data_IF_455079535227
#
_entry.id   IF_455079535227
#
_cell.length_a   1.000
_cell.length_b   1.000
_cell.length_c   1.000
_cell.angle_alpha   90.00
_cell.angle_beta   90.00
_cell.angle_gamma   90.00
#
_symmetry.space_group_name_H-M   'P 1'
#
loop_
_entity.id
_entity.type
_entity.pdbx_description
1 polymer ?
#
# COMPACT_ATOMS: atom_id res chain seq x y z
N UNK A 1 20.57 -0.78 -3.69
CA UNK A 1 20.35 -1.73 -2.48
C UNK A 1 20.56 -3.14 -3.11
N UNK A 2 20.08 -3.57 -4.26
CA UNK A 2 20.09 -4.65 -5.07
C UNK A 2 21.28 -5.10 -4.90
N UNK A 3 21.79 -4.11 -5.33
CA UNK A 3 23.84 -4.40 -5.71
C UNK A 3 24.28 -5.22 -4.39
N UNK A 4 24.08 -4.08 -3.29
CA UNK A 4 24.52 -4.66 -1.68
C UNK A 4 23.79 -6.01 -1.46
N UNK A 5 22.79 -6.27 -1.83
CA UNK A 5 22.06 -7.30 -1.65
C UNK A 5 22.67 -9.05 -2.04
N UNK A 6 23.38 -8.20 -3.42
CA UNK A 6 23.99 -9.42 -4.07
C UNK A 6 25.44 -9.48 -3.26
N UNK A 7 25.75 -8.35 -3.45
CA UNK A 7 27.27 -8.75 -3.01
C UNK A 7 27.29 -9.85 -1.50
N UNK A 8 26.62 -9.18 -0.14
CA UNK A 8 26.45 -9.96 0.61
C UNK A 8 25.91 -11.22 0.72
N UNK A 9 24.90 -11.78 -0.52
CA UNK A 9 24.40 -12.90 -0.80
C UNK A 9 25.70 -13.97 -1.46
N UNK A 10 26.71 -13.08 -2.39
CA UNK A 10 27.82 -13.48 -2.95
C UNK A 10 29.22 -13.96 -1.66
N UNK A 11 29.38 -13.07 -0.97
CA UNK A 11 30.31 -13.13 0.13
C UNK A 11 29.69 -13.94 1.19
N UNK A 12 28.54 -14.50 1.45
CA UNK A 12 27.83 -15.75 2.17
C UNK A 12 28.44 -17.44 1.59
N UNK A 13 27.63 -17.16 0.33
CA UNK A 13 28.25 -18.51 -0.52
C UNK A 13 29.87 -18.76 -0.98
N UNK A 14 30.72 -17.71 -1.40
CA UNK A 14 31.84 -17.90 -0.92
C UNK A 14 32.34 -18.20 0.06
N UNK A 15 32.04 -18.14 1.25
CA UNK A 15 32.11 -18.35 2.84
C UNK A 15 32.28 -19.75 3.10
N UNK A 16 30.67 -20.10 2.62
CA UNK A 16 29.98 -21.76 2.60
C UNK A 16 30.95 -22.46 2.27
N UNK A 17 31.36 -22.24 0.93
CA UNK A 17 32.10 -23.36 -0.31
C UNK A 17 34.01 -22.91 0.27
N UNK A 18 34.04 -22.04 1.11
CA UNK A 18 35.45 -22.20 1.61
C UNK A 18 35.13 -23.26 2.81
N UNK A 19 34.19 -23.08 3.36
CA UNK A 19 34.30 -23.73 4.55
C UNK A 19 34.39 -25.19 4.05
N UNK A 20 33.80 -25.10 3.63
CA UNK A 20 33.26 -27.14 2.91
C UNK A 20 34.64 -27.87 2.10
N UNK A 21 35.49 -26.67 1.99
CA UNK A 21 36.86 -27.40 1.38
C UNK A 21 37.99 -27.27 2.31
N UNK A 22 37.52 -26.51 3.57
CA UNK A 22 38.87 -26.56 4.61
C UNK A 22 38.58 -27.87 5.60
N UNK A 23 37.60 -28.36 5.64
CA UNK A 23 36.99 -29.07 6.56
C UNK A 23 37.58 -30.39 5.44
N UNK A 24 37.65 -31.08 4.01
CA UNK A 24 38.38 -31.20 3.51
C UNK A 24 39.73 -32.13 3.93
N UNK A 25 40.48 -30.78 3.87
CA UNK A 25 42.10 -30.42 4.19
C UNK A 25 42.68 -30.65 5.74
N UNK A 26 41.90 -30.84 6.58
CA UNK A 26 42.43 -31.11 8.20
C UNK A 26 43.31 -30.11 8.73
N UNK A 27 43.40 -28.96 8.11
CA UNK A 27 44.05 -27.87 8.62
C UNK A 27 43.37 -26.31 8.75
N UNK A 28 42.85 -25.68 10.10
CA UNK A 28 42.20 -24.70 9.78
C UNK A 28 42.78 -24.03 10.73
N UNK A 29 43.65 -23.14 10.85
CA UNK A 29 44.27 -22.32 11.93
C UNK A 29 43.46 -21.19 12.80
N UNK A 30 42.38 -21.07 12.00
CA UNK A 30 41.15 -20.19 12.74
C UNK A 30 40.05 -20.80 13.18
N UNK A 31 40.00 -20.44 14.51
CA UNK A 31 39.27 -20.57 15.66
C UNK A 31 37.31 -21.28 14.96
N UNK A 32 37.16 -21.99 15.53
CA UNK A 32 35.61 -22.56 15.00
C UNK A 32 34.73 -21.68 14.80
N UNK A 33 35.07 -20.82 16.39
CA UNK A 33 33.97 -19.54 16.89
C UNK A 33 33.96 -18.33 16.48
N UNK A 34 34.78 -18.28 15.57
CA UNK A 34 35.03 -17.07 14.42
C UNK A 34 34.00 -17.37 13.56
N UNK A 35 34.28 -18.44 13.19
CA UNK A 35 33.60 -18.96 11.76
C UNK A 35 32.19 -18.64 11.43
N UNK A 36 31.65 -19.63 13.02
CA UNK A 36 30.37 -19.65 12.88
C UNK A 36 29.47 -17.73 13.54
N UNK A 37 30.30 -17.07 14.31
CA UNK A 37 30.41 -15.33 14.17
C UNK A 37 30.04 -15.17 13.25
N UNK A 38 30.83 -15.25 12.05
CA UNK A 38 30.59 -14.46 11.20
C UNK A 38 29.57 -15.01 9.88
N UNK A 39 29.48 -16.59 10.14
CA UNK A 39 28.13 -16.75 9.43
C UNK A 39 26.68 -16.41 10.31
N UNK A 40 26.79 -16.15 11.48
CA UNK A 40 25.60 -15.45 12.23
C UNK A 40 25.44 -13.80 11.45
N UNK A 41 26.46 -13.18 11.80
CA UNK A 41 26.66 -12.22 11.25
C UNK A 41 25.97 -11.50 9.77
N UNK A 42 26.23 -13.10 8.55
CA UNK A 42 25.69 -12.66 7.61
C UNK A 42 24.42 -13.10 7.29
N UNK A 43 24.04 -13.62 8.33
CA UNK A 43 22.59 -13.97 8.28
C UNK A 43 21.52 -13.01 8.99
N UNK A 44 22.23 -12.43 10.24
CA UNK A 44 21.24 -11.10 10.27
C UNK A 44 21.47 -9.84 9.65
N UNK A 45 22.44 -10.14 8.49
CA UNK A 45 22.74 -8.80 7.73
C UNK A 45 21.48 -9.31 6.57
N UNK A 46 21.59 -10.44 5.79
CA UNK A 46 20.56 -10.35 5.06
C UNK A 46 19.29 -10.32 5.54
N UNK A 47 19.02 -11.11 6.78
CA UNK A 47 17.16 -10.86 7.19
C UNK A 47 16.93 -9.11 7.62
N UNK A 48 18.28 -8.59 7.98
CA UNK A 48 17.87 -7.29 8.22
C UNK A 48 17.74 -6.45 6.52
N UNK A 49 18.60 -6.81 5.69
CA UNK A 49 18.10 -5.84 4.09
C UNK A 49 17.09 -6.69 3.81
N UNK A 50 16.47 -7.92 3.89
CA UNK A 50 14.98 -8.54 3.53
C UNK A 50 14.00 -7.81 4.28
N UNK A 51 14.08 -7.36 5.33
CA UNK A 51 13.10 -6.63 5.87
C UNK A 51 13.05 -4.96 5.84
N UNK A 52 14.30 -4.25 5.50
CA UNK A 52 13.92 -2.66 5.03
C UNK A 52 13.51 -2.97 3.20
N UNK A 53 13.94 -3.85 2.38
CA UNK A 53 13.42 -4.07 1.31
C UNK A 53 11.82 -4.25 1.26
N UNK A 54 11.57 -5.29 2.15
CA UNK A 54 10.10 -5.94 2.11
C UNK A 54 8.94 -4.31 2.72
N UNK A 55 10.12 -4.10 3.34
CA UNK A 55 8.87 -2.32 3.98
C UNK A 55 9.37 -1.12 2.79
N UNK A 56 9.89 -1.24 2.12
CA UNK A 56 10.08 -0.44 0.73
C UNK A 56 9.23 -0.38 -0.02
N UNK A 57 9.01 -1.78 -0.58
CA UNK A 57 7.93 -1.82 -1.49
C UNK A 57 6.81 -2.73 -0.50
N UNK A 58 6.10 -2.21 -0.93
CA UNK A 58 4.55 -2.15 -0.28
C UNK A 58 3.91 -3.89 -1.25
N UNK A 59 4.52 -4.58 -0.77
CA UNK A 59 4.29 -6.36 -0.88
C UNK A 59 2.95 -6.51 -0.65
N UNK A 60 1.83 -6.06 -0.58
CA UNK A 60 0.70 -6.31 -0.33
C UNK A 60 0.27 -7.18 -1.55
N UNK A 61 0.76 -8.59 -1.04
CA UNK A 61 0.04 -9.48 -1.85
C UNK A 61 -1.12 -10.05 -1.32
N UNK A 62 -2.33 -10.00 -1.99
CA UNK A 62 -3.37 -10.73 -1.28
C UNK A 62 -3.61 -12.09 -1.65
N UNK A 63 -3.25 -12.59 -0.32
CA UNK A 63 -3.16 -14.07 -0.08
C UNK A 63 -5.03 -14.90 0.40
N UNK A 64 -5.79 -13.69 0.31
CA UNK A 64 -6.76 -14.44 0.44
C UNK A 64 -7.19 -15.06 -1.10
N UNK A 65 -7.64 -16.52 -0.95
CA UNK A 65 -8.35 -17.57 -1.88
C UNK A 65 -9.55 -16.40 -3.09
N UNK A 66 -10.20 -15.79 -2.57
CA UNK A 66 -11.43 -14.85 -3.07
C UNK A 66 -11.12 -13.52 -3.84
N UNK A 67 -9.46 -13.03 -3.19
CA UNK A 67 -8.90 -11.40 -4.30
C UNK A 67 -10.15 -10.29 -3.99
N UNK A 68 -10.93 -10.81 -2.86
CA UNK A 68 -11.71 -9.51 -2.34
C UNK A 68 -11.66 -8.05 -2.62
N UNK A 69 -10.05 -7.98 -2.43
CA UNK A 69 -9.03 -6.86 -1.78
C UNK A 69 -8.39 -6.76 -3.17
N UNK A 70 -8.53 -6.96 -4.39
CA UNK A 70 -7.65 -6.49 -5.20
C UNK A 70 -8.90 -6.45 -6.54
N UNK A 71 -8.27 -5.52 -7.42
CA UNK A 71 -8.90 -5.00 -9.05
C UNK A 71 -9.11 -6.75 -10.09
N UNK A 72 -10.37 -6.46 -10.18
CA UNK A 72 -10.55 -7.36 -11.32
C UNK A 72 -9.73 -7.33 -12.47
N UNK A 73 -9.30 -8.27 -13.11
CA UNK A 73 -8.38 -8.48 -14.35
C UNK A 73 -8.96 -7.58 -15.53
N UNK A 74 -9.96 -7.54 -15.57
CA UNK A 74 -10.68 -6.53 -16.80
C UNK A 74 -10.31 -5.10 -16.23
N UNK A 75 -10.75 -4.49 -15.18
CA UNK A 75 -10.20 -2.82 -14.51
C UNK A 75 -8.72 -2.99 -14.47
N UNK A 76 -7.78 -3.85 -14.49
CA UNK A 76 -6.43 -4.11 -14.48
C UNK A 76 -6.34 -3.57 -16.22
N UNK A 77 -6.99 -4.33 -17.01
CA UNK A 77 -6.53 -4.45 -18.55
C UNK A 77 -7.26 -2.90 -18.74
N UNK A 78 -8.42 -2.14 -18.45
CA UNK A 78 -8.68 -1.05 -18.54
C UNK A 78 -8.42 0.10 -18.39
N UNK A 79 -7.25 -0.18 -17.18
CA UNK A 79 -6.43 0.67 -16.63
C UNK A 79 -4.86 0.96 -17.07
N UNK A 80 -4.57 -0.03 -17.92
CA UNK A 80 -3.21 -0.34 -18.60
C UNK A 80 -3.67 0.06 -20.19
N UNK A 81 -4.83 0.13 -20.55
CA UNK A 81 -5.39 0.64 -22.05
C UNK A 81 -5.56 2.73 -21.85
N UNK A 82 -5.31 3.02 -20.75
CA UNK A 82 -5.55 4.30 -20.74
C UNK A 82 -4.75 5.14 -21.53
N UNK A 83 -5.00 6.55 -22.20
CA UNK A 83 -3.82 7.38 -22.56
C UNK A 83 -2.92 8.07 -21.31
N UNK A 84 -1.83 8.06 -22.18
CA UNK A 84 -1.05 8.73 -20.65
C UNK A 84 -1.02 10.61 -21.07
N UNK A 85 -1.82 11.16 -22.19
CA UNK A 85 -1.41 12.37 -22.32
C UNK A 85 -2.56 12.90 -21.78
N UNK A 86 -4.14 12.03 -21.13
CA UNK A 86 -4.99 12.82 -20.68
C UNK A 86 -5.64 11.83 -19.40
N UNK A 87 -4.46 11.93 -17.91
CA UNK A 87 -4.63 11.73 -16.98
C UNK A 87 -5.86 11.73 -15.92
N UNK A 88 -6.11 10.44 -15.59
CA UNK A 88 -7.83 10.92 -14.60
C UNK A 88 -7.28 11.11 -13.63
N UNK A 89 -7.94 11.97 -13.18
CA UNK A 89 -7.67 12.53 -11.61
C UNK A 89 -8.79 11.72 -10.81
N UNK A 90 -8.32 11.55 -9.84
CA UNK A 90 -9.31 10.59 -8.72
C UNK A 90 -9.42 11.67 -7.42
N UNK A 91 -10.32 12.24 -6.77
CA UNK A 91 -10.41 13.08 -5.68
C UNK A 91 -11.17 12.11 -5.03
N UNK A 92 -10.43 11.63 -3.35
CA UNK A 92 -11.92 10.92 -2.83
C UNK A 92 -11.57 12.26 -1.46
N UNK A 93 -13.27 12.21 -1.50
CA UNK A 93 -13.06 13.37 -0.21
C UNK A 93 -13.96 12.03 1.05
N UNK A 94 -13.10 11.96 2.23
CA UNK A 94 -13.03 11.06 3.56
C UNK A 94 -12.63 11.38 4.78
N UNK A 95 -14.32 11.46 5.84
CA UNK A 95 -13.36 11.64 6.87
C UNK A 95 -12.50 10.93 7.68
N UNK A 96 -12.16 11.78 8.19
CA UNK A 96 -10.68 11.12 9.38
C UNK A 96 -11.38 10.27 10.30
N UNK A 97 -12.75 10.48 11.02
CA UNK A 97 -13.07 9.81 11.39
C UNK A 97 -14.61 9.33 11.28
N UNK A 98 -14.70 8.08 10.99
CA UNK A 98 -16.09 7.63 10.88
C UNK A 98 -16.52 6.38 11.99
N UNK A 99 -17.82 6.00 11.93
CA UNK A 99 -18.10 5.48 12.71
C UNK A 99 -17.94 3.87 12.83
N UNK A 100 -17.76 2.30 13.25
CA UNK A 100 -16.69 1.64 13.27
C UNK A 100 -17.82 0.93 12.00
N UNK A 101 -19.36 0.86 11.95
CA UNK A 101 -19.84 0.00 10.60
C UNK A 101 -19.13 0.74 9.67
N UNK A 102 -18.31 1.85 9.46
CA UNK A 102 -17.89 2.61 8.29
C UNK A 102 -16.12 2.04 7.72
N UNK A 103 -15.68 1.96 8.74
CA UNK A 103 -14.30 1.65 9.32
C UNK A 103 -13.85 0.70 7.84
N UNK A 104 -14.19 -0.31 7.37
CA UNK A 104 -14.01 -1.32 7.11
C UNK A 104 -14.11 -0.65 5.59
N UNK A 105 -15.44 0.12 5.07
CA UNK A 105 -15.87 0.25 3.73
C UNK A 105 -14.60 1.54 3.49
N UNK A 106 -14.59 2.18 4.40
CA UNK A 106 -13.40 3.50 4.08
C UNK A 106 -11.85 2.78 3.72
N UNK A 107 -11.55 1.69 4.91
CA UNK A 107 -10.57 0.61 4.17
C UNK A 107 -10.35 0.72 3.29
N UNK A 108 -11.32 -0.68 2.40
CA UNK A 108 -11.56 -1.22 1.23
C UNK A 108 -11.64 -0.30 0.06
N UNK A 109 -12.33 0.70 0.13
CA UNK A 109 -12.51 2.02 -0.51
C UNK A 109 -11.00 2.80 -0.73
N UNK A 110 -10.28 3.01 0.36
CA UNK A 110 -8.78 3.52 -0.22
C UNK A 110 -7.43 2.30 -0.66
N UNK A 111 -8.13 1.31 -0.23
CA UNK A 111 -6.99 0.41 -0.85
C UNK A 111 -7.37 0.61 -2.25
N UNK A 112 -8.55 0.34 -2.38
CA UNK A 112 -8.51 -0.06 -4.13
C UNK A 112 -8.29 1.05 -4.90
N UNK A 113 -8.32 2.48 -4.32
CA UNK A 113 -8.36 3.69 -4.85
C UNK A 113 -6.75 3.73 -4.97
N UNK A 114 -5.84 3.44 -4.27
CA UNK A 114 -4.33 3.02 -4.17
C UNK A 114 -3.73 2.22 -5.45
N UNK A 115 -4.51 0.96 -5.16
CA UNK A 115 -4.16 -0.19 -5.87
C UNK A 115 -4.66 0.28 -7.62
N UNK A 116 -6.02 1.07 -7.92
CA UNK A 116 -5.83 1.55 -9.32
C UNK A 116 -4.64 2.74 -9.79
N UNK A 117 -3.91 3.46 -8.52
CA UNK A 117 -2.74 4.75 -8.90
C UNK A 117 -1.67 3.63 -8.85
N UNK A 118 -1.51 2.84 -8.33
CA UNK A 118 -0.25 1.84 -8.28
C UNK A 118 -0.21 0.90 -9.56
N UNK A 119 -1.20 0.52 -10.25
CA UNK A 119 -1.34 -0.10 -11.60
C UNK A 119 -1.29 0.69 -12.66
N UNK A 120 -1.94 1.82 -12.65
CA UNK A 120 -1.98 3.24 -13.84
C UNK A 120 -0.93 3.89 -13.66
N UNK A 121 -0.52 4.29 -12.94
CA UNK A 121 1.30 4.87 -12.72
C UNK A 121 0.69 6.08 -12.60
N UNK A 122 1.53 6.98 -13.88
CA UNK A 122 0.89 8.54 -14.17
C UNK A 122 0.04 8.65 -14.63
N UNK A 123 -1.07 7.91 -15.37
CA UNK A 123 -1.91 7.61 -15.97
C UNK A 123 -3.44 7.93 -15.22
N UNK A 124 -2.96 7.63 -13.79
CA UNK A 124 -4.02 8.10 -12.94
C UNK A 124 -3.46 9.04 -11.15
N UNK A 125 -4.67 9.97 -11.31
CA UNK A 125 -3.84 10.46 -10.58
C UNK A 125 -4.74 10.86 -8.89
N UNK A 126 -4.10 10.33 -7.85
CA UNK A 126 -5.35 9.96 -6.70
C UNK A 126 -5.08 11.14 -5.44
N UNK A 127 -5.80 11.90 -5.51
CA UNK A 127 -6.26 12.87 -4.58
C UNK A 127 -6.97 12.53 -2.94
N UNK A 128 -6.25 11.57 -1.99
CA UNK A 128 -7.24 12.16 -0.78
C UNK A 128 -7.45 12.79 0.04
N UNK A 129 -8.49 13.50 0.17
CA UNK A 129 -9.07 14.65 0.79
C UNK A 129 -9.39 14.44 2.20
N UNK A 130 -9.05 14.85 2.76
CA UNK A 130 -9.52 14.71 4.73
C UNK A 130 -10.28 15.04 4.86
N UNK A 131 -11.81 15.61 4.85
CA UNK A 131 -13.15 16.32 4.87
C UNK A 131 -13.23 15.88 5.61
N UNK A 132 -13.73 17.09 7.03
CA UNK A 132 -14.30 17.80 8.30
C UNK A 132 -15.68 18.33 7.44
N UNK A 133 -16.68 17.75 8.72
CA UNK A 133 -18.17 18.67 8.19
C UNK A 133 -17.51 20.00 8.68
N UNK A 134 -18.35 21.11 7.47
CA UNK A 134 -18.13 22.51 8.20
C UNK A 134 -16.25 22.85 7.36
N UNK A 135 -15.96 21.97 6.73
CA UNK A 135 -14.30 22.84 6.75
C UNK A 135 -14.91 23.23 5.10
N UNK A 136 -13.36 23.84 4.52
CA UNK A 136 -13.32 24.39 3.57
C UNK A 136 -13.34 23.36 2.38
N UNK A 137 -12.63 21.67 2.58
CA UNK A 137 -12.69 20.74 1.67
C UNK A 137 -14.10 20.50 1.52
N UNK A 138 -14.91 20.14 2.68
CA UNK A 138 -16.50 20.02 2.57
C UNK A 138 -16.95 20.89 1.76
N UNK A 139 -17.03 22.27 2.24
CA UNK A 139 -17.85 23.33 0.79
C UNK A 139 -17.41 23.17 -0.73
N UNK A 140 -16.03 22.49 -0.73
CA UNK A 140 -15.66 22.39 -1.84
C UNK A 140 -15.84 20.83 -2.54
N UNK A 141 -16.23 19.80 -1.84
CA UNK A 141 -17.00 18.34 -2.33
C UNK A 141 -18.46 18.84 -2.54
N UNK A 142 -19.35 19.35 -2.01
CA UNK A 142 -20.67 20.13 -2.17
C UNK A 142 -20.88 20.58 -3.30
N UNK A 143 -19.70 22.11 -3.24
CA UNK A 143 -20.04 22.81 -4.62
C UNK A 143 -19.53 22.40 -5.97
N UNK A 144 -18.45 21.56 -5.88
CA UNK A 144 -17.57 21.33 -7.39
C UNK A 144 -18.34 19.78 -7.42
N UNK A 145 -18.43 18.84 -6.49
CA UNK A 145 -19.13 17.39 -7.14
C UNK A 145 -20.18 17.32 -6.45
N UNK A 146 -20.97 17.89 -5.87
CA UNK A 146 -22.33 17.56 -4.92
C UNK A 146 -22.52 16.38 -4.35
N UNK A 147 -21.01 16.27 -3.88
CA UNK A 147 -20.88 15.50 -2.59
C UNK A 147 -21.27 16.00 -1.00
N UNK A 148 -22.23 14.96 -0.45
CA UNK A 148 -22.45 16.27 0.53
C UNK A 148 -22.35 14.77 1.63
N UNK A 149 -22.12 15.30 2.88
CA UNK A 149 -22.08 14.82 4.17
C UNK A 149 -23.81 13.57 4.21
N UNK A 150 -23.11 12.54 4.93
CA UNK A 150 -23.83 11.75 4.65
C UNK A 150 -24.41 11.43 6.56
N UNK A 151 -25.90 11.53 6.75
CA UNK A 151 -25.73 11.68 8.24
C UNK A 151 -25.72 9.60 8.55
N UNK A 152 -25.36 9.79 9.66
CA UNK A 152 -24.96 8.11 10.12
C UNK A 152 -25.23 7.83 11.79
N UNK A 153 -25.80 7.10 12.29
CA UNK A 153 -26.13 7.05 13.39
C UNK A 153 -24.84 5.84 14.13
N UNK A 154 -24.39 5.96 14.80
CA UNK A 154 -23.71 4.74 15.82
C UNK A 154 -23.95 4.99 17.07
N UNK A 155 -23.67 3.80 17.83
CA UNK A 155 -23.77 3.53 19.25
C UNK A 155 -22.16 3.54 19.32
N UNK A 156 -22.08 4.52 20.48
CA UNK A 156 -20.78 4.76 21.04
C UNK A 156 -20.94 4.42 22.72
N UNK A 157 -20.10 4.09 23.24
CA UNK A 157 -20.46 3.49 25.08
C UNK A 157 -21.89 3.59 25.28
N UNK A 158 -22.58 2.56 24.46
CA UNK A 158 -24.22 2.85 24.65
C UNK A 158 -25.01 4.12 24.84
N UNK A 159 -24.35 4.84 23.93
CA UNK A 159 -25.54 6.20 23.50
C UNK A 159 -25.59 6.19 22.08
N UNK A 160 -26.22 6.31 21.33
CA UNK A 160 -26.72 7.19 20.51
C UNK A 160 -26.07 8.18 19.95
N UNK A 161 -25.18 7.77 18.91
CA UNK A 161 -24.37 9.11 18.35
C UNK A 161 -24.52 9.42 17.00
N UNK A 162 -24.82 10.54 16.33
CA UNK A 162 -25.40 11.13 14.91
C UNK A 162 -23.75 11.56 14.72
N UNK A 163 -23.19 11.21 13.43
CA UNK A 163 -21.90 11.60 13.25
C UNK A 163 -22.26 12.31 11.29
N UNK A 164 -21.95 13.06 10.89
CA UNK A 164 -21.97 13.30 9.39
C UNK A 164 -20.39 12.92 8.95
N UNK A 165 -20.67 11.67 7.96
CA UNK A 165 -19.04 11.62 7.72
C UNK A 165 -19.28 11.84 5.77
N UNK A 166 -18.02 12.05 5.53
CA UNK A 166 -17.96 12.19 3.52
C UNK A 166 -17.57 10.43 3.60
N UNK A 167 -17.64 9.74 2.59
CA UNK A 167 -17.07 8.76 1.64
C UNK A 167 -17.17 8.91 0.39
N UNK A 168 -17.47 9.85 -0.32
CA UNK A 168 -17.65 10.01 -2.11
C UNK A 168 -16.08 10.10 -2.86
N UNK A 169 -16.06 10.29 -3.83
CA UNK A 169 -15.20 9.99 -4.70
C UNK A 169 -15.79 10.52 -6.04
N UNK A 170 -14.61 11.69 -6.34
CA UNK A 170 -15.05 11.92 -7.69
C UNK A 170 -13.79 11.91 -8.68
N UNK A 171 -14.25 11.57 -9.83
CA UNK A 171 -13.49 10.82 -11.01
C UNK A 171 -13.94 11.69 -12.08
N UNK A 172 -12.77 12.45 -13.02
CA UNK A 172 -12.33 13.24 -14.02
C UNK A 172 -11.47 12.89 -14.64
N UNK A 173 -11.78 12.94 -15.85
CA UNK A 173 -11.16 13.08 -17.36
C UNK A 173 -11.47 14.18 -18.32
N UNK A 174 -10.39 15.29 -18.38
CA UNK A 174 -10.71 16.39 -19.18
C UNK A 174 -12.00 17.32 -18.56
N UNK A 175 -12.80 17.20 -19.28
CA UNK A 175 -14.19 17.51 -19.36
C UNK A 175 -15.59 16.96 -18.17
N UNK A 176 -14.94 15.25 -18.64
CA UNK A 176 -16.25 14.47 -18.16
C UNK A 176 -16.01 14.55 -16.48
N UNK A 177 -17.09 14.03 -15.78
CA UNK A 177 -16.81 13.87 -14.52
C UNK A 177 -18.02 12.65 -13.80
N UNK A 178 -17.26 11.62 -13.38
CA UNK A 178 -18.08 10.97 -12.56
C UNK A 178 -17.96 10.89 -11.40
N UNK A 179 -19.15 10.84 -10.61
CA UNK A 179 -19.02 10.88 -9.04
C UNK A 179 -20.02 10.14 -8.38
N UNK A 180 -18.88 9.56 -7.22
CA UNK A 180 -19.96 8.41 -6.48
C UNK A 180 -19.99 9.18 -5.19
N UNK A 181 -21.19 9.83 -4.84
CA UNK A 181 -21.64 10.93 -3.89
C UNK A 181 -21.36 10.11 -2.83
N UNK A 182 -21.82 8.44 -2.19
CA UNK A 182 -21.30 7.64 -1.21
C UNK A 182 -20.98 6.43 -1.32
N UNK A 183 -19.92 5.61 -0.61
CA UNK A 183 -19.90 4.51 -0.88
C UNK A 183 -20.51 3.33 0.29
#
# INVERSE_FOLDING_TARGET
LYFVTLVVVMLYLSMVFISARHWRAGSSSVPRYVFYAVQITALLLIGLNLCVLAGRHDLRSDVTSERLSSLSPQTVKLLSSLDAAHPIQIEAFVSPEVPETYVQTRLDMLNRLREMEAKAGSKVLLRIISTKPLSEEAARAEQLYGIQARRVFSMKRGRFSEDNIFLGVAVTCGLEKVILPFI
#
